data_IF_128078820506
#
_entry.id   IF_128078820506
#
_cell.length_a   1.000
_cell.length_b   1.000
_cell.length_c   1.000
_cell.angle_alpha   90.00
_cell.angle_beta   90.00
_cell.angle_gamma   90.00
#
_symmetry.space_group_name_H-M   'P 1'
#
loop_
_entity.id
_entity.type
_entity.pdbx_description
1 polymer ?
#
# COMPACT_ATOMS: atom_id res chain seq x y z
N UNK A 1 -0.17 -17.85 27.29
CA UNK A 1 0.99 -17.07 26.43
C UNK A 1 0.08 -15.88 25.13
N UNK A 2 -0.09 -14.66 25.62
CA UNK A 2 -0.76 -14.13 24.56
C UNK A 2 0.16 -13.66 23.96
N UNK A 3 0.53 -14.36 22.78
CA UNK A 3 1.11 -13.39 21.77
C UNK A 3 0.83 -12.10 21.27
N UNK A 4 1.67 -11.14 21.78
CA UNK A 4 1.42 -9.44 21.15
C UNK A 4 1.44 -9.24 19.67
N UNK A 5 -0.02 -9.63 18.49
CA UNK A 5 0.24 -10.01 17.41
C UNK A 5 0.73 -8.54 17.09
N UNK A 6 1.87 -7.65 16.71
CA UNK A 6 2.11 -6.60 16.11
C UNK A 6 2.44 -6.50 14.72
N UNK A 7 1.29 -5.82 14.03
CA UNK A 7 1.40 -5.50 12.62
C UNK A 7 3.08 -5.26 11.60
N UNK A 8 3.63 -6.20 11.12
CA UNK A 8 4.84 -5.84 10.88
C UNK A 8 5.18 -4.66 9.83
N UNK A 9 5.92 -3.45 10.30
CA UNK A 9 6.40 -2.84 9.34
C UNK A 9 7.28 -2.87 9.17
N UNK A 10 8.16 -2.72 8.37
CA UNK A 10 9.50 -3.11 8.10
C UNK A 10 10.31 -1.56 7.35
N UNK A 11 11.55 -0.88 7.95
CA UNK A 11 11.88 0.25 7.57
C UNK A 11 12.96 -0.25 6.13
N UNK A 12 13.36 0.26 5.09
CA UNK A 12 13.92 -0.25 4.11
C UNK A 12 15.69 0.70 4.14
N UNK A 13 14.99 1.63 4.97
CA UNK A 13 16.65 2.40 5.43
C UNK A 13 17.46 1.94 6.40
N UNK A 14 17.16 0.79 6.40
CA UNK A 14 17.88 -0.31 7.46
C UNK A 14 18.76 -1.51 7.02
N UNK A 15 18.24 -1.77 5.67
CA UNK A 15 18.87 -2.58 4.76
C UNK A 15 20.29 -2.43 4.18
N UNK A 16 20.96 -1.17 4.36
CA UNK A 16 22.31 -0.78 3.91
C UNK A 16 23.03 -0.51 5.34
N UNK A 17 22.75 -1.10 6.46
CA UNK A 17 23.36 -0.58 7.59
C UNK A 17 23.75 -1.93 8.25
N UNK A 18 23.92 -1.80 9.72
CA UNK A 18 24.35 -3.26 10.73
C UNK A 18 23.46 -3.85 10.83
N UNK A 19 22.06 -3.19 10.77
CA UNK A 19 20.62 -3.68 11.26
C UNK A 19 20.29 -4.54 9.28
N UNK A 20 20.83 -4.93 8.85
CA UNK A 20 20.49 -5.86 7.54
C UNK A 20 19.97 -6.97 7.65
N UNK A 21 20.42 -7.70 8.73
CA UNK A 21 20.20 -9.20 9.04
C UNK A 21 19.20 -9.16 9.63
N UNK A 22 19.02 -8.05 11.14
CA UNK A 22 17.27 -8.21 11.78
C UNK A 22 16.11 -8.00 10.79
N UNK A 23 16.64 -6.68 10.07
CA UNK A 23 15.62 -6.48 9.01
C UNK A 23 15.56 -7.53 7.81
N UNK A 24 16.20 -8.14 7.52
CA UNK A 24 15.79 -9.39 6.28
C UNK A 24 15.14 -10.66 7.50
N UNK A 25 15.73 -10.96 8.49
CA UNK A 25 14.96 -11.60 9.56
C UNK A 25 13.20 -11.06 9.59
N UNK A 26 13.00 -9.81 9.92
CA UNK A 26 12.01 -9.46 9.96
C UNK A 26 10.92 -9.65 8.96
N UNK A 27 11.99 -9.41 7.52
CA UNK A 27 11.15 -9.63 6.33
C UNK A 27 10.33 -11.37 6.27
N UNK A 28 11.48 -11.98 6.26
CA UNK A 28 11.11 -13.45 6.41
C UNK A 28 10.02 -13.85 7.53
N UNK A 29 10.11 -13.58 8.30
CA UNK A 29 8.96 -13.54 9.62
C UNK A 29 7.29 -13.65 8.49
N UNK A 30 7.27 -12.04 8.39
CA UNK A 30 6.53 -11.50 7.86
C UNK A 30 5.77 -11.88 6.52
N UNK A 31 6.77 -12.41 5.80
CA UNK A 31 6.44 -13.51 4.91
C UNK A 31 5.81 -14.67 5.33
N UNK A 32 6.28 -15.40 6.10
CA UNK A 32 6.09 -16.71 6.36
C UNK A 32 4.33 -16.86 7.21
N UNK A 33 4.54 -15.69 8.16
CA UNK A 33 3.71 -15.58 9.11
C UNK A 33 2.36 -14.49 9.50
N UNK A 34 2.51 -13.96 8.71
CA UNK A 34 1.67 -12.78 8.04
C UNK A 34 1.11 -12.75 6.57
N UNK A 35 2.04 -13.05 5.64
CA UNK A 35 2.00 -12.99 4.34
C UNK A 35 1.17 -11.54 3.59
N UNK A 36 1.63 -10.65 4.47
CA UNK A 36 1.69 -9.07 3.75
C UNK A 36 2.35 -8.25 5.55
N UNK A 37 3.30 -7.03 4.83
CA UNK A 37 3.77 -6.09 5.36
C UNK A 37 3.26 -4.57 5.08
N UNK A 38 3.92 -3.72 5.79
CA UNK A 38 4.20 -2.11 5.24
C UNK A 38 5.35 -2.30 5.80
N UNK A 39 6.18 -0.93 4.23
CA UNK A 39 7.18 -0.73 4.04
C UNK A 39 7.23 0.72 4.40
N UNK A 40 8.41 0.84 5.22
CA UNK A 40 8.84 2.80 5.44
C UNK A 40 10.22 3.14 4.66
N UNK A 41 10.24 3.99 4.13
CA UNK A 41 11.49 4.48 3.95
C UNK A 41 11.67 3.67 2.34
N UNK A 42 11.04 3.39 1.46
CA UNK A 42 11.28 2.14 0.58
C UNK A 42 11.88 3.25 -0.79
N UNK A 43 11.84 4.86 -0.68
CA UNK A 43 13.19 5.53 -1.67
C UNK A 43 12.05 6.10 -2.65
N UNK A 44 10.73 5.71 -2.65
CA UNK A 44 9.55 6.15 -3.50
C UNK A 44 9.23 7.76 -3.21
N UNK A 45 9.70 8.60 -4.03
CA UNK A 45 8.83 10.02 -3.38
C UNK A 45 7.45 10.21 -3.22
N UNK A 46 7.30 10.95 -2.05
CA UNK A 46 6.02 11.37 -1.30
C UNK A 46 5.03 12.08 -2.71
N UNK A 47 5.24 13.06 -2.69
CA UNK A 47 4.82 13.46 -4.32
C UNK A 47 4.70 12.35 -5.69
N UNK A 48 4.99 11.57 -5.63
CA UNK A 48 4.58 10.28 -6.67
C UNK A 48 3.35 9.76 -6.13
N UNK A 49 3.95 9.19 -4.73
CA UNK A 49 2.25 8.45 -4.49
C UNK A 49 1.13 9.25 -4.26
N UNK A 50 1.11 10.90 -3.72
CA UNK A 50 0.12 11.96 -4.06
C UNK A 50 -0.35 12.21 -5.30
N UNK A 51 -0.04 12.22 -6.01
CA UNK A 51 -0.44 12.23 -7.50
C UNK A 51 -1.16 10.67 -8.29
N UNK A 52 -0.29 9.70 -8.16
CA UNK A 52 -1.25 8.55 -8.51
C UNK A 52 -1.92 8.60 -7.07
N UNK A 53 -2.27 8.47 -6.19
CA UNK A 53 -3.52 8.71 -5.23
C UNK A 53 -4.89 9.20 -5.86
N UNK A 54 -4.26 10.61 -6.08
CA UNK A 54 -5.12 12.00 -6.79
C UNK A 54 -5.82 11.30 -8.17
N UNK A 55 -4.81 10.63 -9.04
CA UNK A 55 -4.77 10.49 -9.90
C UNK A 55 -6.38 9.31 -10.45
N UNK A 56 -6.16 8.39 -9.49
CA UNK A 56 -7.03 7.28 -9.17
C UNK A 56 -8.05 7.53 -9.03
N UNK A 57 -8.43 8.59 -7.35
CA UNK A 57 -9.55 8.95 -7.23
C UNK A 57 -10.61 9.61 -8.02
N UNK A 58 -9.55 10.24 -8.79
CA UNK A 58 -10.33 11.22 -9.70
C UNK A 58 -10.96 10.58 -11.39
N UNK A 59 -9.88 9.48 -11.35
CA UNK A 59 -9.94 8.82 -12.02
C UNK A 59 -11.49 7.63 -12.69
N UNK A 60 -11.75 7.42 -10.98
CA UNK A 60 -13.17 6.42 -10.64
C UNK A 60 -13.90 7.00 -10.22
N UNK A 61 -14.13 8.50 -9.98
CA UNK A 61 -14.84 9.14 -9.41
C UNK A 61 -15.96 9.62 -11.08
N UNK A 62 -14.79 10.35 -12.29
CA UNK A 62 -14.92 10.29 -13.65
C UNK A 62 -15.92 8.95 -14.44
N UNK A 63 -15.75 7.76 -13.86
CA UNK A 63 -16.31 6.52 -14.39
C UNK A 63 -17.09 6.44 -13.54
N UNK A 64 -17.26 6.45 -12.20
CA UNK A 64 -18.92 6.76 -11.81
C UNK A 64 -20.02 7.74 -12.13
N UNK A 65 -19.11 8.97 -12.40
CA UNK A 65 -20.38 9.37 -12.73
C UNK A 65 -20.96 9.62 -14.46
N UNK A 66 -19.97 8.78 -15.16
CA UNK A 66 -19.83 8.88 -16.70
C UNK A 66 -20.88 7.30 -16.58
N UNK A 67 -20.99 6.27 -15.58
CA UNK A 67 -21.77 5.21 -15.52
C UNK A 67 -23.39 5.48 -14.83
N UNK A 68 -23.27 6.22 -14.22
CA UNK A 68 -24.59 7.14 -13.59
C UNK A 68 -25.49 7.70 -14.19
N UNK A 69 -24.56 8.48 -15.81
CA UNK A 69 -25.28 9.30 -16.92
C UNK A 69 -25.61 8.40 -18.02
N UNK A 70 -25.42 7.05 -18.17
CA UNK A 70 -25.47 5.97 -18.89
C UNK A 70 -27.22 5.00 -18.35
N UNK A 71 -27.08 5.20 -17.49
CA UNK A 71 -28.02 4.38 -17.34
C UNK A 71 -29.84 5.25 -16.47
N UNK A 72 -29.14 6.45 -17.27
CA UNK A 72 -30.46 7.62 -17.29
C UNK A 72 -31.03 7.99 -19.19
N UNK A 73 -30.71 6.96 -19.77
CA UNK A 73 -31.17 7.34 -21.07
C UNK A 73 -32.89 6.40 -21.19
N UNK A 74 -33.44 7.33 -21.19
CA UNK A 74 -35.06 6.82 -21.14
C UNK A 74 -35.12 5.55 -22.28
N UNK A 75 -34.92 4.69 -22.57
CA UNK A 75 -35.58 3.86 -23.37
C UNK A 75 -37.29 4.39 -23.75
N UNK A 76 -37.04 5.05 -25.05
CA UNK A 76 -38.71 5.74 -26.04
C UNK A 76 -39.10 4.26 -26.03
#
# INVERSE_FOLDING_TARGET
>A
MEKNIKFPVVDLSKLNGEERDQTMALVDDACQNWGFFELLNHGIPYDLMDNIERMTKEHYKNLWNKSSKKCFVPKI
#
